data_IF_341169422312
#
_entry.id   IF_341169422312
#
_cell.length_a   1.000
_cell.length_b   1.000
_cell.length_c   1.000
_cell.angle_alpha   90.00
_cell.angle_beta   90.00
_cell.angle_gamma   90.00
#
_symmetry.space_group_name_H-M   'P 1'
#
loop_
_entity.id
_entity.type
_entity.pdbx_description
1 polymer ?
#
# COMPACT_ATOMS: atom_id res chain seq x y z
N UNK A 1 12.30 -25.19 -0.28
CA UNK A 1 12.79 -23.20 -0.90
C UNK A 1 12.58 -22.74 -0.36
N UNK A 2 13.21 -21.28 0.50
CA UNK A 2 12.46 -20.74 1.65
C UNK A 2 11.40 -19.87 0.74
N UNK A 3 10.26 -19.94 0.81
CA UNK A 3 8.98 -19.07 0.08
C UNK A 3 9.10 -17.48 0.42
N UNK A 4 9.47 -17.32 1.48
CA UNK A 4 9.76 -15.86 1.94
C UNK A 4 10.52 -14.57 1.16
N UNK A 5 12.01 -15.17 1.44
CA UNK A 5 13.08 -14.00 0.55
C UNK A 5 12.75 -14.10 -1.27
N UNK A 6 12.03 -15.10 -1.40
CA UNK A 6 11.46 -15.39 -3.23
C UNK A 6 10.47 -13.89 -3.23
N UNK A 7 9.41 -14.30 -2.40
CA UNK A 7 8.37 -13.41 -3.14
C UNK A 7 8.81 -12.11 -1.99
N UNK A 8 9.49 -12.15 -1.08
CA UNK A 8 10.07 -10.25 -1.23
C UNK A 8 10.61 -9.55 -2.18
N UNK A 9 11.61 -10.75 -2.54
CA UNK A 9 12.59 -10.24 -3.84
C UNK A 9 11.68 -10.00 -4.74
N UNK A 10 10.51 -10.49 -5.69
CA UNK A 10 9.77 -10.60 -6.57
C UNK A 10 8.75 -9.53 -6.33
N UNK A 11 8.66 -9.85 -5.25
CA UNK A 11 7.63 -8.58 -5.34
C UNK A 11 8.03 -6.82 -5.31
N UNK A 12 9.64 -7.05 -5.08
CA UNK A 12 10.57 -5.39 -5.17
C UNK A 12 10.77 -5.20 -6.33
N UNK A 13 10.77 -6.29 -7.22
CA UNK A 13 10.85 -6.32 -9.02
C UNK A 13 9.71 -5.71 -9.53
N UNK A 14 9.01 -6.00 -8.90
CA UNK A 14 7.54 -5.66 -9.42
C UNK A 14 7.11 -4.60 -9.41
N UNK A 15 6.99 -4.13 -7.88
CA UNK A 15 7.24 -2.48 -7.56
C UNK A 15 8.34 -1.93 -8.01
N UNK A 16 9.23 -1.75 -8.07
CA UNK A 16 10.07 -1.21 -9.28
C UNK A 16 9.81 -1.10 -10.49
N UNK A 17 9.14 -2.29 -11.15
CA UNK A 17 8.85 -2.13 -12.35
C UNK A 17 7.38 -1.23 -12.52
N UNK A 18 6.78 -1.26 -11.84
CA UNK A 18 5.04 -0.59 -11.75
C UNK A 18 5.48 0.81 -11.52
N UNK A 19 6.51 1.25 -10.93
CA UNK A 19 6.63 2.78 -10.43
C UNK A 19 7.08 3.30 -12.44
N UNK A 20 8.24 2.59 -12.17
CA UNK A 20 8.75 3.15 -14.22
C UNK A 20 7.90 3.22 -15.24
N UNK A 21 6.56 2.20 -14.82
CA UNK A 21 5.60 1.89 -16.17
C UNK A 21 4.79 3.64 -15.68
N UNK A 22 4.43 3.75 -14.60
CA UNK A 22 3.25 4.73 -13.58
C UNK A 22 3.31 5.94 -14.55
N UNK A 23 5.05 6.87 -14.69
CA UNK A 23 4.95 7.92 -15.15
C UNK A 23 4.74 7.46 -16.62
N UNK A 24 5.06 7.18 -17.70
CA UNK A 24 4.99 6.75 -19.33
C UNK A 24 3.29 6.81 -19.20
N UNK A 25 2.39 5.86 -18.34
CA UNK A 25 1.54 5.31 -19.16
C UNK A 25 -0.07 6.98 -17.83
N UNK A 26 0.71 7.62 -17.44
CA UNK A 26 -0.19 8.47 -16.68
C UNK A 26 0.06 9.68 -18.21
N UNK A 27 1.38 9.82 -18.97
CA UNK A 27 1.21 10.79 -20.43
C UNK A 27 0.07 10.22 -20.94
N UNK A 28 -0.27 9.03 -21.28
CA UNK A 28 -1.28 8.42 -22.43
C UNK A 28 -2.72 9.09 -21.75
N UNK A 29 -2.95 8.27 -20.61
CA UNK A 29 -4.60 8.26 -20.08
C UNK A 29 -5.04 8.89 -19.16
N UNK A 30 -4.06 10.25 -18.93
CA UNK A 30 -4.59 11.14 -17.88
C UNK A 30 -4.35 11.05 -16.57
N UNK A 31 -3.70 11.30 -15.89
CA UNK A 31 -2.74 10.65 -14.51
C UNK A 31 -4.11 10.92 -13.61
N UNK A 32 -5.27 11.95 -13.34
CA UNK A 32 -5.98 11.80 -12.29
C UNK A 32 -7.05 10.61 -12.15
N UNK A 33 -7.48 10.20 -13.45
CA UNK A 33 -8.06 9.24 -13.85
C UNK A 33 -7.14 7.88 -13.17
N UNK A 34 -5.91 7.63 -13.80
CA UNK A 34 -4.96 6.76 -13.77
C UNK A 34 -4.94 6.47 -12.24
N UNK A 35 -4.51 7.13 -11.15
CA UNK A 35 -4.17 7.01 -9.76
C UNK A 35 -5.51 6.70 -9.16
N UNK A 36 -6.47 7.47 -9.28
CA UNK A 36 -8.07 7.01 -8.78
C UNK A 36 -8.65 5.47 -9.12
N UNK A 37 -8.55 4.94 -10.15
CA UNK A 37 -8.84 3.23 -10.94
C UNK A 37 -7.71 2.81 -10.11
N UNK A 38 -6.36 3.12 -10.46
CA UNK A 38 -5.72 1.92 -10.00
C UNK A 38 -5.36 2.05 -7.80
N UNK A 39 -5.63 3.27 -7.57
CA UNK A 39 -6.13 3.12 -5.90
C UNK A 39 -6.91 2.40 -5.24
N UNK A 40 -8.54 2.63 -6.18
CA UNK A 40 -9.72 1.86 -5.90
C UNK A 40 -9.25 0.20 -6.22
N UNK A 41 -8.66 -0.14 -7.20
CA UNK A 41 -8.60 -1.49 -7.69
C UNK A 41 -7.43 -2.10 -6.61
N UNK A 42 -6.50 -1.61 -6.15
CA UNK A 42 -5.61 -2.18 -5.05
C UNK A 42 -6.42 -2.48 -3.72
N UNK A 43 -7.54 -1.10 -3.14
CA UNK A 43 -7.96 -1.59 -2.04
C UNK A 43 -9.11 -2.75 -2.27
N UNK A 44 -9.80 -2.38 -3.10
CA UNK A 44 -10.60 -3.64 -3.70
C UNK A 44 -9.88 -5.09 -3.88
N UNK A 45 -8.75 -5.28 -4.16
CA UNK A 45 -8.09 -6.60 -4.64
C UNK A 45 -7.05 -6.48 -3.04
N UNK A 46 -6.88 -5.99 -2.08
CA UNK A 46 -6.11 -6.10 -0.95
C UNK A 46 -6.84 -7.59 -0.02
N UNK A 47 -8.38 -7.90 0.00
CA UNK A 47 -8.32 -8.94 0.75
C UNK A 47 -8.38 -9.76 0.27
N UNK A 48 -8.55 -10.13 -1.15
CA UNK A 48 -8.61 -10.79 -1.81
C UNK A 48 -7.20 -11.78 -1.99
N UNK A 49 -6.05 -10.74 -1.84
CA UNK A 49 -4.68 -11.17 -1.95
C UNK A 49 -3.77 -11.59 -0.45
N UNK A 50 -4.47 -10.69 0.19
CA UNK A 50 -3.92 -10.69 1.62
C UNK A 50 -4.75 -11.95 2.60
N UNK A 51 -6.06 -11.82 2.27
CA UNK A 51 -6.90 -12.55 3.38
C UNK A 51 -7.47 -13.82 2.62
N UNK A 52 -8.09 -13.52 1.82
CA UNK A 52 -9.07 -14.88 0.78
C UNK A 52 -8.02 -15.99 -0.07
N UNK A 53 -7.30 -15.21 -0.14
CA UNK A 53 -6.08 -16.21 -1.25
C UNK A 53 -4.41 -15.78 -1.23
N UNK A 54 -4.09 -15.78 -0.01
CA UNK A 54 -2.99 -15.65 0.11
C UNK A 54 -2.03 -16.54 -0.68
N UNK A 55 -1.17 -16.30 -2.12
CA UNK A 55 -0.68 -16.57 -3.14
C UNK A 55 0.41 -15.99 -3.31
N UNK A 56 1.93 -16.39 -3.61
CA UNK A 56 2.34 -15.55 -4.44
C UNK A 56 2.51 -14.67 -5.59
N UNK A 57 1.37 -15.36 -6.41
CA UNK A 57 1.33 -14.35 -7.52
C UNK A 57 0.67 -13.24 -7.17
N UNK A 58 -0.80 -13.46 -6.35
CA UNK A 58 -1.36 -12.69 -5.77
C UNK A 58 -0.74 -11.46 -5.05
N UNK A 59 -0.16 -11.69 -4.05
CA UNK A 59 1.28 -11.22 -3.19
C UNK A 59 1.96 -10.23 -4.44
N UNK A 60 2.46 -10.63 -5.95
CA UNK A 60 3.04 -10.23 -6.54
C UNK A 60 2.32 -9.15 -7.44
N UNK A 61 0.76 -9.36 -8.03
CA UNK A 61 -0.27 -8.44 -8.22
C UNK A 61 -0.05 -7.52 -7.27
N UNK A 62 -0.83 -7.33 -6.30
CA UNK A 62 -1.12 -6.65 -5.57
C UNK A 62 0.29 -5.45 -5.25
N UNK A 63 1.47 -5.86 -4.94
CA UNK A 63 2.30 -5.27 -4.92
C UNK A 63 2.92 -4.13 -6.13
N UNK A 64 2.53 -4.47 -7.31
CA UNK A 64 2.67 -4.12 -8.30
C UNK A 64 1.67 -3.00 -8.35
N UNK A 65 0.26 -3.22 -8.25
CA UNK A 65 -0.92 -2.18 -8.49
C UNK A 65 -0.77 -1.62 -7.34
N UNK A 66 -0.64 -1.64 -6.02
CA UNK A 66 -0.30 -0.68 -4.75
C UNK A 66 1.40 0.08 -5.37
N UNK A 67 2.08 -0.27 -5.99
CA UNK A 67 3.28 0.84 -6.12
C UNK A 67 3.00 1.43 -7.72
N UNK A 68 2.27 0.89 -8.12
CA UNK A 68 1.84 1.67 -9.51
C UNK A 68 1.02 3.00 -9.10
N UNK A 69 0.17 2.65 -8.25
CA UNK A 69 -0.28 3.99 -7.71
C UNK A 69 0.65 4.91 -6.47
N UNK A 70 1.44 5.10 -5.87
CA UNK A 70 2.75 5.39 -5.67
C UNK A 70 3.49 6.25 -6.42
N UNK A 71 3.61 5.08 -7.56
CA UNK A 71 4.16 5.89 -8.46
C UNK A 71 4.19 7.14 -9.08
N UNK A 72 2.70 7.30 -9.19
CA UNK A 72 1.53 8.56 -9.90
C UNK A 72 1.80 9.81 -8.67
N UNK A 73 1.80 9.39 -7.63
CA UNK A 73 1.72 10.31 -6.48
C UNK A 73 2.67 11.61 -6.73
N UNK A 74 4.21 11.65 -7.06
CA UNK A 74 4.47 12.81 -7.15
C UNK A 74 4.00 13.41 -8.91
N UNK A 75 3.34 12.96 -9.29
CA UNK A 75 2.47 13.63 -10.61
C UNK A 75 1.44 14.27 -10.33
N UNK A 76 0.77 14.02 -9.03
CA UNK A 76 0.10 14.61 -8.63
C UNK A 76 0.16 15.66 -7.54
N UNK A 77 1.51 15.55 -7.32
CA UNK A 77 1.61 16.07 -5.43
C UNK A 77 2.77 17.80 -6.42
N UNK A 78 3.32 17.71 -7.75
CA UNK A 78 4.73 18.20 -7.81
C UNK A 78 3.80 19.72 -8.35
N UNK A 79 2.56 20.27 -8.69
CA UNK A 79 1.85 20.99 -9.25
C UNK A 79 1.22 21.48 -7.58
N UNK A 80 1.38 21.23 -6.55
CA UNK A 80 0.97 21.67 -5.21
C UNK A 80 1.49 22.50 -4.50
N UNK A 81 3.01 21.71 -4.71
CA UNK A 81 4.24 22.64 -4.21
C UNK A 81 5.04 23.61 -4.90
N UNK A 82 5.14 25.12 -4.77
CA UNK A 82 6.01 25.64 -5.22
C UNK A 82 7.73 25.21 -5.57
N UNK A 83 8.16 25.71 -6.61
CA UNK A 83 9.32 24.70 -7.41
C UNK A 83 10.34 24.73 -6.14
N UNK A 84 10.81 25.47 -5.24
CA UNK A 84 11.76 25.38 -3.68
C UNK A 84 11.30 24.52 -2.94
N UNK A 85 9.94 24.36 -2.65
CA UNK A 85 9.40 23.36 -1.72
C UNK A 85 9.17 21.87 -2.17
N UNK A 86 9.23 21.37 -3.48
CA UNK A 86 9.16 20.42 -4.29
C UNK A 86 9.25 19.01 -4.01
N UNK A 87 10.79 19.14 -3.77
CA UNK A 87 11.90 18.05 -2.98
C UNK A 87 11.39 17.75 -1.49
N UNK A 88 10.87 18.74 -0.68
CA UNK A 88 10.33 18.66 0.80
C UNK A 88 9.39 17.93 1.00
N UNK A 89 8.14 18.32 -0.17
CA UNK A 89 6.78 18.02 -0.16
C UNK A 89 6.49 16.88 -0.49
N UNK A 90 7.49 16.30 -1.44
CA UNK A 90 7.16 15.07 -2.41
C UNK A 90 7.77 14.35 -1.13
N UNK A 91 9.56 14.69 -0.29
CA UNK A 91 9.59 13.81 0.39
C UNK A 91 8.56 13.48 1.70
N UNK A 92 8.23 14.51 2.37
CA UNK A 92 7.33 14.17 3.36
C UNK A 92 6.16 13.38 3.05
N UNK A 93 5.91 13.69 1.80
CA UNK A 93 4.24 12.93 0.96
C UNK A 93 4.61 11.55 1.08
N UNK A 94 6.04 11.11 0.66
CA UNK A 94 6.23 9.62 0.51
C UNK A 94 6.33 8.99 1.79
N UNK A 95 7.22 9.70 3.29
CA UNK A 95 7.70 9.23 4.14
C UNK A 95 6.51 9.45 5.19
N UNK A 96 5.62 10.09 5.12
CA UNK A 96 4.46 10.01 6.20
C UNK A 96 3.31 8.66 5.52
N UNK A 97 3.33 8.41 4.17
CA UNK A 97 2.62 7.50 3.60
C UNK A 97 3.18 6.19 4.49
N UNK A 98 4.83 5.51 4.64
CA UNK A 98 5.63 4.63 4.87
C UNK A 98 5.19 4.84 6.79
N UNK A 99 4.88 5.97 6.88
CA UNK A 99 4.86 6.24 8.92
C UNK A 99 3.90 5.46 8.72
N UNK A 100 2.30 6.13 8.13
CA UNK A 100 0.98 6.01 8.70
C UNK A 100 0.95 4.15 8.39
N UNK A 101 1.52 3.73 6.98
CA UNK A 101 0.83 2.12 6.40
C UNK A 101 1.96 1.29 6.98
N UNK A 102 3.20 1.84 7.61
CA UNK A 102 4.21 0.99 8.55
C UNK A 102 3.50 0.72 9.76
N UNK A 103 2.80 1.78 10.22
CA UNK A 103 2.51 1.49 11.53
C UNK A 103 0.82 0.29 11.70
N UNK A 104 0.42 1.03 10.68
CA UNK A 104 -0.83 -0.59 10.51
C UNK A 104 -0.98 -1.63 10.92
N UNK A 105 -0.17 -2.31 10.80
CA UNK A 105 0.20 -3.94 11.25
C UNK A 105 0.34 -3.80 12.55
N UNK A 106 0.85 -2.49 13.21
CA UNK A 106 0.91 -2.66 14.68
C UNK A 106 -0.57 -2.13 15.48
N UNK A 107 -1.01 -1.34 14.70
CA UNK A 107 -2.60 -0.72 15.08
C UNK A 107 -3.58 -2.01 15.28
N UNK A 108 -3.46 -2.81 14.24
CA UNK A 108 -3.87 -3.82 13.76
C UNK A 108 -3.82 -5.06 14.97
N UNK A 109 -2.35 -5.15 15.22
CA UNK A 109 -2.21 -5.83 16.93
C UNK A 109 -2.89 -5.48 18.01
N UNK A 110 -2.80 -4.80 18.06
CA UNK A 110 -3.14 -3.83 19.26
C UNK A 110 -4.73 -3.44 19.36
N UNK A 111 -5.17 -3.60 18.28
CA UNK A 111 -6.68 -3.41 18.33
C UNK A 111 -7.37 -4.35 18.52
N UNK A 112 -6.67 -6.06 18.33
CA UNK A 112 -7.10 -7.12 18.29
C UNK A 112 -6.91 -8.01 19.47
N UNK A 113 -5.70 -7.27 20.36
CA UNK A 113 -5.53 -7.68 21.80
C UNK A 113 -6.38 -6.39 23.02
N UNK A 114 -7.00 -5.60 22.62
CA UNK A 114 -8.17 -5.07 23.02
C UNK A 114 -9.44 -5.76 23.14
N UNK A 115 -9.88 -6.04 21.89
CA UNK A 115 -10.95 -6.71 21.53
C UNK A 115 -11.05 -8.25 22.48
N UNK A 116 -10.03 -8.57 22.07
CA UNK A 116 -9.56 -9.94 22.92
C UNK A 116 -9.78 -10.14 24.22
N UNK A 117 -9.14 -9.13 25.21
CA UNK A 117 -9.14 -8.75 26.15
C UNK A 117 -10.48 -8.42 26.64
N UNK A 118 -11.63 -7.66 26.42
CA UNK A 118 -12.98 -6.99 26.10
C UNK A 118 -13.65 -8.40 26.44
N UNK A 119 -13.70 -9.43 25.33
CA UNK A 119 -14.07 -10.44 25.29
C UNK A 119 -14.12 -11.64 26.31
N UNK A 120 -12.91 -12.05 26.64
CA UNK A 120 -12.71 -12.61 27.79
C UNK A 120 -13.30 -12.19 29.20
N UNK A 121 -13.03 -10.54 29.79
CA UNK A 121 -13.57 -10.12 30.89
C UNK A 121 -15.28 -10.19 30.76
N UNK A 122 -15.82 -10.18 29.32
CA UNK A 122 -17.42 -10.27 29.44
C UNK A 122 -17.67 -11.79 29.42
N UNK A 123 -17.09 -12.75 29.44
CA UNK A 123 -16.98 -14.07 29.52
C UNK A 123 -16.64 -14.40 31.02
N UNK A 124 -15.92 -13.95 31.59
CA UNK A 124 -16.18 -14.21 33.27
C UNK A 124 -17.05 -13.53 34.30
N UNK A 125 -17.55 -12.73 33.55
CA UNK A 125 -18.72 -11.92 34.22
C UNK A 125 -19.97 -12.68 34.51
N UNK A 126 -20.05 -13.29 33.46
CA UNK A 126 -21.30 -14.36 33.04
C UNK A 126 -21.36 -15.46 33.50
N UNK A 127 -20.37 -15.76 33.99
CA UNK A 127 -20.76 -17.38 34.43
C UNK A 127 -20.62 -17.23 36.45
#
# INVERSE_FOLDING_TARGET
MNLIPSVMLLSTVAAVIAVLLAGPLALIINYKWLIVVTLIASLAYAPIALILHPNLVNLIILAFTENFAMGLVPYLLINRFNVQYRASGLGISYNWGLLIGGWAPMVVVMSLGVVLAILSLTALTQG
#
